data_IF_778941902933
#
_entry.id   IF_778941902933
#
_cell.length_a   1.000
_cell.length_b   1.000
_cell.length_c   1.000
_cell.angle_alpha   90.00
_cell.angle_beta   90.00
_cell.angle_gamma   90.00
#
_symmetry.space_group_name_H-M   'P 1'
#
loop_
_entity.id
_entity.type
_entity.pdbx_description
1 polymer ?
#
# COMPACT_ATOMS: atom_id res chain seq x y z
N UNK A 1 8.23 28.58 -17.26
CA UNK A 1 8.47 27.46 -18.78
C UNK A 1 8.70 25.97 -18.76
N UNK A 2 7.70 25.25 -19.04
CA UNK A 2 8.21 23.89 -18.86
C UNK A 2 9.44 23.73 -19.76
N UNK A 3 10.38 22.86 -19.46
CA UNK A 3 11.61 22.54 -20.48
C UNK A 3 11.52 21.04 -20.92
N UNK A 4 11.12 20.57 -20.06
CA UNK A 4 10.68 18.97 -20.16
C UNK A 4 9.25 18.34 -19.76
N UNK A 5 9.04 17.24 -20.32
CA UNK A 5 7.81 16.53 -19.56
C UNK A 5 7.92 15.21 -19.93
N UNK A 6 7.47 14.21 -18.57
CA UNK A 6 7.90 12.57 -19.01
C UNK A 6 6.05 12.05 -18.29
N UNK A 7 5.20 11.18 -18.72
CA UNK A 7 4.69 10.30 -18.87
C UNK A 7 4.72 8.90 -18.80
N UNK A 8 4.11 8.23 -17.88
CA UNK A 8 4.32 6.51 -17.67
C UNK A 8 2.68 6.25 -17.12
N UNK A 9 2.45 5.21 -17.93
CA UNK A 9 1.62 4.18 -16.70
C UNK A 9 2.20 3.57 -15.56
N UNK A 10 1.36 2.88 -14.81
CA UNK A 10 1.80 2.34 -13.54
C UNK A 10 1.45 0.79 -13.44
N UNK A 11 2.41 -0.07 -13.40
CA UNK A 11 1.55 -1.47 -13.36
C UNK A 11 1.45 -1.59 -11.51
N UNK A 12 0.38 -2.71 -11.58
CA UNK A 12 0.22 -3.09 -10.03
C UNK A 12 -0.67 -2.52 -9.28
N UNK A 13 -1.18 -2.90 -8.34
CA UNK A 13 -1.40 -1.64 -7.07
C UNK A 13 -1.59 -0.30 -7.17
N UNK A 14 -2.45 0.02 -8.55
CA UNK A 14 -1.91 1.67 -8.24
C UNK A 14 -3.05 2.18 -7.53
N UNK A 15 -2.27 3.28 -6.82
CA UNK A 15 -2.83 4.20 -6.07
C UNK A 15 -2.40 5.79 -6.32
N UNK A 16 -3.04 7.03 -5.68
CA UNK A 16 -3.01 8.37 -5.86
C UNK A 16 -0.80 8.18 -5.41
N UNK A 17 -1.10 7.93 -4.07
CA UNK A 17 0.28 7.48 -3.63
C UNK A 17 1.00 7.19 -3.99
N UNK A 18 0.98 5.75 -4.14
CA UNK A 18 2.20 5.33 -5.53
C UNK A 18 2.72 6.24 -6.43
N UNK A 19 1.90 6.88 -7.74
CA UNK A 19 1.97 7.85 -8.75
C UNK A 19 2.84 9.12 -8.04
N UNK A 20 2.85 9.74 -7.34
CA UNK A 20 2.99 10.94 -6.64
C UNK A 20 4.37 10.70 -6.55
N UNK A 21 4.87 9.23 -5.61
CA UNK A 21 6.19 9.11 -5.23
C UNK A 21 7.12 8.23 -6.57
N UNK A 22 6.20 7.68 -7.43
CA UNK A 22 7.16 7.47 -8.56
C UNK A 22 7.41 8.88 -9.56
N UNK A 23 6.43 9.83 -9.60
CA UNK A 23 6.99 10.83 -10.31
C UNK A 23 8.12 11.89 -9.53
N UNK A 24 7.94 11.85 -8.35
CA UNK A 24 9.50 12.02 -7.21
C UNK A 24 10.38 11.04 -7.67
N UNK A 25 10.67 10.31 -7.73
CA UNK A 25 11.63 9.26 -8.19
C UNK A 25 12.23 9.29 -9.58
N UNK A 26 11.31 9.42 -11.04
CA UNK A 26 11.54 9.97 -11.68
C UNK A 26 12.24 11.18 -11.86
N UNK A 27 11.94 11.70 -11.15
CA UNK A 27 12.08 13.21 -11.35
C UNK A 27 13.99 13.37 -10.33
N UNK A 28 14.33 12.55 -9.88
CA UNK A 28 15.88 12.45 -9.10
C UNK A 28 16.44 11.69 -10.11
N UNK A 29 15.74 10.79 -11.10
CA UNK A 29 17.13 10.00 -11.65
C UNK A 29 17.39 10.75 -12.65
N UNK A 30 17.03 11.61 -13.29
CA UNK A 30 17.39 12.63 -14.33
C UNK A 30 18.62 13.31 -13.84
N UNK A 31 18.83 13.84 -12.53
CA UNK A 31 19.78 14.59 -11.81
C UNK A 31 21.06 14.07 -11.70
N UNK A 32 22.08 15.20 -11.93
CA UNK A 32 23.34 14.82 -11.28
C UNK A 32 23.68 14.82 -10.11
N UNK A 33 24.66 14.10 -10.01
CA UNK A 33 25.20 13.68 -8.51
C UNK A 33 25.21 15.21 -7.89
N UNK A 34 25.14 15.06 -6.76
CA UNK A 34 25.42 16.21 -5.75
C UNK A 34 24.67 17.77 -6.31
N UNK A 35 23.34 17.46 -6.33
CA UNK A 35 22.27 18.17 -6.76
C UNK A 35 21.55 18.69 -5.50
N UNK A 36 21.57 19.74 -5.04
CA UNK A 36 20.30 19.99 -4.41
C UNK A 36 18.79 20.81 -4.68
N UNK A 37 18.13 19.99 -4.76
CA UNK A 37 16.46 19.89 -4.85
C UNK A 37 15.16 20.25 -4.29
N UNK A 38 14.72 20.92 -4.49
CA UNK A 38 13.62 21.44 -3.63
C UNK A 38 12.39 20.86 -4.63
N UNK A 39 11.23 19.91 -3.91
CA UNK A 39 10.28 19.24 -4.61
C UNK A 39 8.83 19.99 -4.26
N UNK A 40 8.22 20.76 -4.89
CA UNK A 40 7.40 20.84 -4.67
C UNK A 40 5.88 20.32 -5.09
N UNK A 41 5.15 19.86 -3.87
CA UNK A 41 3.51 18.69 -4.52
C UNK A 41 2.82 19.27 -3.06
N UNK A 42 2.23 18.54 -3.73
CA UNK A 42 0.21 18.61 -2.96
C UNK A 42 0.02 17.24 -2.69
N UNK A 43 1.02 16.36 -2.25
CA UNK A 43 1.03 15.31 -1.62
C UNK A 43 1.96 15.24 -0.25
N UNK A 44 0.78 14.75 0.91
CA UNK A 44 1.23 14.72 1.88
C UNK A 44 1.73 13.49 2.24
N UNK A 45 1.12 12.67 1.44
CA UNK A 45 2.23 11.47 1.93
C UNK A 45 3.42 11.19 1.61
N UNK A 46 3.53 11.77 0.71
CA UNK A 46 4.89 11.59 -0.02
C UNK A 46 5.53 12.52 1.08
N UNK A 47 5.57 13.86 1.22
CA UNK A 47 5.98 14.85 2.16
C UNK A 47 6.60 14.20 3.64
N UNK A 48 5.13 13.41 3.97
CA UNK A 48 5.56 13.05 5.78
C UNK A 48 6.09 11.74 4.95
N UNK A 49 6.11 10.59 4.48
CA UNK A 49 6.42 9.30 4.50
C UNK A 49 8.23 10.02 4.15
N UNK A 50 8.68 10.67 2.95
CA UNK A 50 9.72 10.96 3.39
C UNK A 50 10.60 11.28 4.71
N UNK A 51 10.26 12.02 5.10
CA UNK A 51 10.37 12.46 6.68
C UNK A 51 10.69 11.04 7.52
N UNK A 52 9.38 10.54 7.83
CA UNK A 52 9.20 9.45 8.56
C UNK A 52 10.03 8.20 8.42
N UNK A 53 10.29 7.80 7.16
CA UNK A 53 11.16 6.30 6.62
C UNK A 53 12.53 6.73 6.13
N UNK A 54 12.59 8.06 5.57
CA UNK A 54 14.15 8.34 4.72
C UNK A 54 14.81 9.16 5.90
N UNK A 55 14.82 10.21 5.99
CA UNK A 55 15.17 11.39 7.00
C UNK A 55 15.76 11.17 8.11
N UNK A 56 14.53 11.09 8.76
CA UNK A 56 14.53 10.72 10.35
C UNK A 56 15.48 9.67 11.02
N UNK A 57 15.49 8.64 9.74
CA UNK A 57 16.39 7.77 10.13
C UNK A 57 17.81 7.78 9.74
N UNK A 58 17.91 8.28 9.23
CA UNK A 58 19.90 9.25 8.71
C UNK A 58 20.09 8.27 7.69
N UNK A 59 18.63 8.38 6.64
CA UNK A 59 19.02 7.80 4.89
C UNK A 59 19.24 6.46 5.62
N UNK A 60 18.86 5.32 6.37
CA UNK A 60 19.57 4.20 6.68
C UNK A 60 18.01 3.15 6.90
N UNK A 61 18.00 2.61 5.76
CA UNK A 61 16.25 1.64 5.92
C UNK A 61 17.15 0.21 6.20
N UNK A 62 16.53 -0.37 7.81
CA UNK A 62 17.33 -1.69 7.65
C UNK A 62 15.89 -2.55 7.63
N UNK A 63 16.25 -3.66 7.08
CA UNK A 63 15.45 -4.97 6.36
C UNK A 63 13.95 -5.20 7.65
N UNK A 64 14.41 -4.98 8.88
CA UNK A 64 13.19 -4.94 9.62
C UNK A 64 12.11 -3.98 9.67
N UNK A 65 12.62 -2.58 9.37
CA UNK A 65 11.76 -1.43 9.03
C UNK A 65 11.29 -1.67 7.85
N UNK A 66 12.31 -2.03 6.25
CA UNK A 66 11.73 -1.90 5.57
C UNK A 66 10.40 -2.99 5.50
N UNK A 67 9.81 -4.23 5.95
CA UNK A 67 9.03 -4.88 6.03
C UNK A 67 7.82 -4.50 7.02
N UNK A 68 8.36 -3.51 7.73
CA UNK A 68 7.20 -2.71 8.75
C UNK A 68 6.75 -1.39 7.82
N UNK A 69 6.92 -0.93 6.82
CA UNK A 69 6.75 0.02 6.00
C UNK A 69 5.31 -0.37 5.76
N UNK A 70 4.63 0.86 5.59
CA UNK A 70 2.82 0.31 4.99
C UNK A 70 2.38 -0.17 3.80
N UNK A 71 3.25 0.74 2.89
CA UNK A 71 2.50 0.79 1.39
C UNK A 71 3.78 1.13 0.80
N UNK A 72 4.53 0.94 -0.77
CA UNK A 72 5.07 1.28 -1.49
C UNK A 72 6.58 1.27 -0.70
N UNK A 73 6.85 0.00 -0.09
CA UNK A 73 8.19 -0.20 0.68
C UNK A 73 9.25 -0.20 -0.13
N UNK A 74 9.23 -1.08 -1.46
CA UNK A 74 10.41 -0.88 -2.54
C UNK A 74 10.50 0.58 -3.45
N UNK A 75 9.45 1.11 -3.32
CA UNK A 75 9.98 2.52 -4.00
C UNK A 75 10.35 3.50 -3.06
N UNK A 76 10.13 3.69 -1.46
CA UNK A 76 11.08 4.31 -0.48
C UNK A 76 12.30 3.47 -0.50
N UNK A 77 12.87 2.16 -0.80
CA UNK A 77 13.94 1.75 -0.86
C UNK A 77 14.87 2.23 -2.16
N UNK A 78 14.13 2.22 -3.42
CA UNK A 78 14.40 3.17 -4.06
C UNK A 78 15.03 4.39 -3.93
N UNK A 79 13.79 4.91 -3.65
CA UNK A 79 14.45 6.82 -3.51
C UNK A 79 15.28 6.79 -2.37
N UNK A 80 15.77 6.27 -1.32
CA UNK A 80 16.67 6.08 -0.65
C UNK A 80 17.78 5.78 -1.51
N UNK A 81 18.08 4.83 -2.10
CA UNK A 81 19.38 4.49 -2.78
C UNK A 81 19.77 5.73 -3.70
N UNK A 82 18.85 6.03 -4.73
CA UNK A 82 18.67 7.54 -5.53
C UNK A 82 19.76 8.59 -4.83
N UNK A 83 19.23 9.10 -3.72
CA UNK A 83 19.86 9.96 -2.56
C UNK A 83 20.76 9.63 -1.93
N UNK A 84 21.23 8.47 -1.73
CA UNK A 84 22.58 8.25 -1.18
C UNK A 84 23.79 8.14 -2.40
N UNK A 85 23.16 7.09 -3.39
CA UNK A 85 24.35 6.56 -4.58
C UNK A 85 24.29 8.07 -4.76
N UNK A 86 23.94 9.59 -5.46
CA UNK A 86 23.58 10.57 -6.05
C UNK A 86 24.40 11.26 -5.38
N UNK A 87 24.70 11.39 -3.81
CA UNK A 87 24.66 12.66 -2.75
C UNK A 87 23.77 13.54 -3.05
N UNK A 88 22.47 13.41 -3.05
CA UNK A 88 21.20 14.55 -3.36
C UNK A 88 21.11 15.14 -2.16
N UNK A 89 20.68 16.13 -1.94
CA UNK A 89 19.84 17.10 -0.96
C UNK A 89 18.67 17.39 -1.34
N UNK A 90 17.61 16.88 -0.42
CA UNK A 90 16.24 16.94 -0.64
C UNK A 90 15.58 17.04 0.17
N UNK A 91 14.53 18.40 -0.43
CA UNK A 91 13.66 19.39 0.57
C UNK A 91 12.13 19.19 -0.21
N UNK A 92 11.04 19.40 0.81
CA UNK A 92 9.85 19.58 0.25
C UNK A 92 9.10 20.42 0.53
N UNK A 93 8.59 20.98 -0.73
CA UNK A 93 7.16 22.05 -0.06
C UNK A 93 6.01 21.82 -0.18
N UNK A 94 4.84 21.84 0.88
CA UNK A 94 3.88 21.78 0.18
C UNK A 94 2.63 22.75 0.03
N UNK A 95 2.68 22.54 -1.68
CA UNK A 95 1.36 22.84 -2.25
C UNK A 95 0.16 22.37 -1.71
N UNK A 96 -0.64 23.95 -2.02
CA UNK A 96 -2.41 23.55 -1.43
C UNK A 96 -2.77 22.69 -2.68
N UNK A 97 -3.77 21.92 -2.61
CA UNK A 97 -4.26 21.30 -3.69
C UNK A 97 -5.33 22.28 -4.05
N UNK A 98 -5.57 22.39 -4.98
CA UNK A 98 -6.31 22.97 -5.73
C UNK A 98 -6.70 24.45 -5.53
N UNK A 99 -5.51 24.90 -5.34
CA UNK A 99 -5.41 26.14 -5.70
C UNK A 99 -5.39 26.71 -7.26
N UNK A 100 -5.14 28.00 -7.34
CA UNK A 100 -4.23 28.36 -8.51
C UNK A 100 -2.92 28.32 -8.91
N UNK A 101 -2.61 27.07 -8.51
CA UNK A 101 -0.81 26.66 -9.01
C UNK A 101 -1.17 26.06 -10.62
N UNK A 102 -0.86 26.90 -11.27
CA UNK A 102 -0.31 26.58 -12.25
C UNK A 102 -0.14 25.38 -12.96
N UNK A 103 1.07 25.09 -12.11
CA UNK A 103 1.42 23.55 -12.81
C UNK A 103 1.18 22.78 -11.99
N UNK A 104 0.36 22.80 -11.35
CA UNK A 104 -0.55 21.30 -10.41
C UNK A 104 -2.05 21.59 -11.75
N UNK A 105 -2.45 22.57 -11.85
CA UNK A 105 -3.77 22.67 -12.64
C UNK A 105 -2.81 21.94 -14.17
N UNK A 106 -2.22 22.27 -14.47
CA UNK A 106 -1.42 21.95 -15.94
C UNK A 106 -1.39 20.33 -15.62
N UNK A 107 -0.60 20.04 -14.71
CA UNK A 107 -0.06 18.23 -14.69
C UNK A 107 -1.56 17.41 -14.61
N UNK A 108 -2.82 18.09 -14.12
CA UNK A 108 -3.99 17.38 -13.93
C UNK A 108 -5.09 17.00 -15.06
N UNK A 109 -4.92 18.67 -16.20
CA UNK A 109 -5.06 18.41 -17.42
C UNK A 109 -4.34 17.56 -18.00
N UNK A 110 -3.20 17.51 -17.90
CA UNK A 110 -2.18 16.44 -18.86
C UNK A 110 -2.46 15.05 -18.67
N UNK A 111 -2.64 14.97 -17.58
CA UNK A 111 -2.67 13.56 -17.15
C UNK A 111 -4.37 12.62 -17.71
N UNK A 112 -5.47 13.46 -18.02
CA UNK A 112 -6.74 13.08 -18.31
C UNK A 112 -6.95 12.76 -19.30
N UNK A 113 -6.06 13.05 -20.43
CA UNK A 113 -6.46 13.07 -22.18
C UNK A 113 -5.38 12.05 -22.91
N UNK A 114 -5.12 11.03 -22.63
CA UNK A 114 -3.89 10.42 -23.31
C UNK A 114 -3.71 8.76 -22.73
N UNK A 115 -3.63 7.94 -23.86
CA UNK A 115 -3.40 6.78 -24.43
C UNK A 115 -2.20 6.41 -24.85
N UNK A 116 -1.44 6.78 -23.72
CA UNK A 116 -0.22 6.26 -23.89
C UNK A 116 0.12 4.74 -23.05
N UNK A 117 0.64 4.01 -23.61
CA UNK A 117 0.71 2.47 -22.78
C UNK A 117 2.26 2.63 -21.97
N UNK A 118 2.93 2.89 -22.38
CA UNK A 118 4.60 2.78 -21.70
C UNK A 118 4.31 2.86 -20.52
N UNK A 119 4.58 1.67 -19.60
CA UNK A 119 4.76 1.15 -18.52
C UNK A 119 7.32 1.02 -18.02
N UNK A 120 6.63 1.90 -16.90
CA UNK A 120 7.55 2.63 -16.30
C UNK A 120 7.91 1.48 -14.94
N UNK A 121 8.99 0.24 -15.29
CA UNK A 121 9.26 -0.72 -14.40
C UNK A 121 10.67 -0.42 -13.79
N UNK A 122 10.10 0.22 -12.62
CA UNK A 122 11.24 0.00 -11.77
C UNK A 122 11.59 -1.29 -11.14
N UNK A 123 13.19 -1.87 -11.79
CA UNK A 123 13.62 -3.41 -11.32
C UNK A 123 14.30 -2.81 -9.32
N UNK A 124 13.93 -3.94 -8.63
CA UNK A 124 14.76 -3.71 -7.44
C UNK A 124 15.75 -4.55 -7.17
N UNK A 125 16.63 -5.13 -8.31
CA UNK A 125 17.71 -6.24 -8.34
C UNK A 125 19.17 -5.64 -7.14
N UNK A 126 18.89 -4.44 -7.27
CA UNK A 126 20.42 -3.30 -6.74
C UNK A 126 19.86 -2.90 -5.31
N UNK A 127 19.36 -3.42 -4.31
CA UNK A 127 18.65 -2.60 -3.10
C UNK A 127 19.70 -3.72 -2.37
N UNK A 128 20.70 -2.62 -1.59
CA UNK A 128 21.72 -3.00 -1.14
C UNK A 128 21.58 -3.88 0.39
N UNK A 129 20.30 -2.79 0.90
CA UNK A 129 19.90 -3.48 2.01
C UNK A 129 19.17 -4.81 2.01
N UNK A 130 18.79 -5.18 0.85
CA UNK A 130 18.17 -6.59 1.01
C UNK A 130 18.58 -7.63 0.20
N UNK A 131 18.80 -9.13 1.13
CA UNK A 131 19.25 -9.94 -0.16
C UNK A 131 17.88 -10.77 -0.60
N UNK A 132 17.05 -10.32 -0.08
CA UNK A 132 15.26 -11.03 -0.40
C UNK A 132 14.21 -10.14 -0.82
N UNK A 133 13.33 -10.21 -2.08
CA UNK A 133 12.33 -9.29 -1.97
C UNK A 133 11.32 -10.36 -2.12
N UNK A 134 10.18 -10.53 -0.94
CA UNK A 134 9.19 -11.73 -1.00
C UNK A 134 7.85 -10.63 -2.36
N UNK A 135 7.48 -12.18 -2.87
CA UNK A 135 6.93 -11.79 -4.03
C UNK A 135 5.52 -13.14 -3.68
N UNK A 136 4.66 -12.94 -4.28
CA UNK A 136 3.32 -13.49 -4.33
C UNK A 136 2.97 -13.78 -6.03
N UNK A 137 2.78 -14.98 -6.56
CA UNK A 137 2.57 -15.52 -7.76
C UNK A 137 3.31 -14.20 -8.75
N UNK A 138 4.28 -14.58 -8.84
CA UNK A 138 5.63 -13.64 -9.39
C UNK A 138 5.37 -12.26 -9.41
N UNK A 139 4.28 -11.83 -8.77
CA UNK A 139 4.19 -10.10 -8.24
C UNK A 139 4.51 -9.92 -6.54
N UNK A 140 5.43 -8.80 -6.92
CA UNK A 140 6.27 -8.20 -5.60
C UNK A 140 5.35 -7.50 -4.66
N UNK A 141 5.72 -7.92 -3.55
CA UNK A 141 4.49 -7.40 -2.44
C UNK A 141 5.15 -5.99 -2.03
N UNK A 142 4.52 -4.92 -2.30
CA UNK A 142 4.96 -3.32 -2.03
C UNK A 142 4.47 -3.00 -0.97
N UNK A 143 3.97 -3.68 -0.12
CA UNK A 143 3.47 -3.30 1.18
C UNK A 143 3.72 -4.00 2.63
N UNK A 144 3.41 -3.86 3.87
CA UNK A 144 3.85 -4.38 5.35
C UNK A 144 3.66 -6.20 5.17
N UNK A 145 4.90 -6.80 5.32
CA UNK A 145 4.84 -8.19 4.81
C UNK A 145 3.76 -8.93 5.65
N UNK A 146 4.04 -8.32 7.25
CA UNK A 146 3.46 -8.91 8.24
C UNK A 146 1.47 -8.73 7.45
N UNK A 147 1.15 -7.83 7.13
CA UNK A 147 -0.02 -7.34 7.02
C UNK A 147 -0.54 -7.98 5.79
N UNK A 148 0.13 -8.41 4.84
CA UNK A 148 -0.02 -9.19 3.56
C UNK A 148 -0.16 -10.15 4.17
N UNK A 149 0.52 -10.93 4.56
CA UNK A 149 0.53 -12.80 5.15
C UNK A 149 -0.81 -13.15 5.82
N UNK A 150 -1.10 -11.81 6.96
CA UNK A 150 -2.28 -11.58 7.85
C UNK A 150 -3.26 -11.67 6.42
N UNK A 151 -3.64 -10.32 6.00
CA UNK A 151 -4.72 -10.77 4.73
C UNK A 151 -4.83 -11.90 4.07
N UNK A 152 -3.82 -12.18 3.70
CA UNK A 152 -3.92 -13.79 2.42
C UNK A 152 -4.09 -14.48 3.25
N UNK A 153 -4.06 -14.97 4.47
CA UNK A 153 -4.49 -16.34 5.45
C UNK A 153 -6.00 -16.08 5.78
N UNK A 154 -5.96 -14.58 5.85
CA UNK A 154 -7.47 -14.27 6.38
C UNK A 154 -8.47 -14.96 5.12
N UNK A 155 -7.90 -14.22 3.86
CA UNK A 155 -8.97 -14.62 2.52
C UNK A 155 -8.97 -15.89 2.07
N UNK A 156 -7.39 -16.54 2.90
CA UNK A 156 -7.77 -18.14 2.13
C UNK A 156 -8.69 -19.06 3.39
N UNK A 157 -8.98 -18.62 4.82
CA UNK A 157 -9.78 -19.08 5.48
C UNK A 157 -11.20 -18.50 5.35
N UNK A 158 -11.50 -17.13 4.47
CA UNK A 158 -12.99 -16.81 4.29
C UNK A 158 -13.14 -17.67 2.67
N UNK A 159 -12.46 -18.48 1.88
CA UNK A 159 -12.85 -18.82 0.75
C UNK A 159 -13.43 -20.25 1.34
N UNK A 160 -12.60 -20.55 2.17
CA UNK A 160 -12.70 -21.89 2.77
C UNK A 160 -14.33 -22.41 3.47
N UNK A 161 -14.05 -21.13 4.22
CA UNK A 161 -15.45 -20.92 4.83
C UNK A 161 -16.40 -21.12 3.84
N UNK A 162 -16.48 -20.19 3.06
CA UNK A 162 -17.97 -19.43 1.87
C UNK A 162 -18.11 -20.59 1.05
N UNK A 163 -17.05 -21.77 0.69
CA UNK A 163 -16.98 -22.87 -0.23
C UNK A 163 -17.47 -23.90 0.82
N UNK A 164 -18.02 -24.23 2.01
CA UNK A 164 -18.54 -25.31 2.82
C UNK A 164 -19.80 -25.20 2.10
N UNK A 165 -20.16 -26.27 1.81
CA UNK A 165 -21.84 -26.83 1.20
C UNK A 165 -23.01 -26.10 1.98
N UNK A 166 -22.83 -26.40 2.79
CA UNK A 166 -23.36 -25.36 4.21
C UNK A 166 -23.93 -24.24 3.32
N UNK A 167 -22.85 -23.09 3.22
CA UNK A 167 -22.85 -22.14 3.34
C UNK A 167 -23.45 -21.58 1.75
N UNK A 168 -23.50 -22.66 1.07
CA UNK A 168 -23.84 -22.74 -0.40
C UNK A 168 -25.20 -21.70 -0.99
N UNK A 169 -25.85 -21.32 0.02
CA UNK A 169 -27.13 -20.01 -0.17
C UNK A 169 -25.95 -18.98 -0.29
N UNK A 170 -25.12 -18.63 0.95
CA UNK A 170 -24.38 -17.36 0.36
C UNK A 170 -23.94 -16.89 -0.25
N UNK A 171 -23.27 -17.77 -1.53
CA UNK A 171 -23.26 -17.57 -2.64
C UNK A 171 -23.78 -16.87 -3.79
N UNK A 172 -25.00 -16.90 -4.04
CA UNK A 172 -25.95 -16.73 -4.93
C UNK A 172 -26.41 -15.04 -4.84
N UNK A 173 -26.33 -14.70 -6.07
CA UNK A 173 -25.67 -12.65 -6.16
C UNK A 173 -27.41 -12.15 -5.65
N UNK A 174 -28.37 -12.86 -5.20
CA UNK A 174 -29.43 -12.02 -4.69
C UNK A 174 -29.40 -12.13 -2.97
N UNK A 175 -28.40 -12.80 -2.36
CA UNK A 175 -28.53 -12.66 -1.22
C UNK A 175 -27.02 -11.86 -0.65
N UNK A 176 -27.72 -10.27 -0.01
CA UNK A 176 -26.84 -9.64 0.46
C UNK A 176 -26.08 -9.81 1.93
N UNK A 177 -25.36 -10.45 2.42
CA UNK A 177 -25.29 -10.32 3.86
C UNK A 177 -23.97 -9.31 3.74
N UNK A 178 -24.15 -8.72 4.85
CA UNK A 178 -22.86 -7.82 5.74
C UNK A 178 -22.13 -8.76 6.36
N UNK A 179 -20.89 -9.56 5.33
CA UNK A 179 -20.03 -10.26 6.34
C UNK A 179 -19.33 -9.33 7.44
N UNK A 180 -19.07 -8.47 7.34
CA UNK A 180 -18.63 -7.47 8.61
C UNK A 180 -18.94 -7.33 9.86
N UNK A 181 -20.18 -7.00 9.44
CA UNK A 181 -21.05 -7.00 10.91
C UNK A 181 -21.78 -8.38 11.20
N UNK A 182 -22.16 -9.60 10.58
CA UNK A 182 -21.87 -10.58 10.69
C UNK A 182 -21.10 -11.45 11.75
N UNK A 183 -19.52 -11.47 10.88
CA UNK A 183 -18.62 -11.54 12.06
C UNK A 183 -18.34 -10.83 13.04
N UNK A 184 -18.70 -9.70 13.27
CA UNK A 184 -18.86 -9.18 14.31
C UNK A 184 -19.59 -8.97 15.09
N UNK A 185 -20.71 -9.78 14.92
CA UNK A 185 -21.75 -10.29 15.90
C UNK A 185 -21.38 -11.85 16.01
N UNK A 186 -21.03 -12.55 15.35
CA UNK A 186 -20.60 -13.54 15.57
C UNK A 186 -19.51 -13.81 16.57
N UNK A 187 -18.63 -12.72 16.90
CA UNK A 187 -17.33 -12.75 17.93
C UNK A 187 -17.61 -11.47 19.12
N UNK A 188 -19.12 -10.84 18.87
CA UNK A 188 -19.47 -10.61 20.01
C UNK A 188 -19.89 -11.35 21.13
N UNK A 189 -18.66 -12.36 21.86
CA UNK A 189 -18.76 -12.72 23.00
C UNK A 189 -17.82 -11.68 24.10
N UNK A 190 -18.48 -10.35 23.93
CA UNK A 190 -17.31 -9.29 24.67
C UNK A 190 -17.78 -9.56 26.07
N UNK A 191 -18.81 -9.50 26.85
CA UNK A 191 -19.41 -9.25 27.86
C UNK A 191 -19.19 -10.20 28.83
N UNK A 192 -18.29 -11.33 28.38
CA UNK A 192 -17.75 -12.84 29.20
C UNK A 192 -16.50 -12.75 29.07
N UNK A 193 -15.91 -11.46 29.12
CA UNK A 193 -13.86 -11.47 28.91
C UNK A 193 -13.43 -10.99 30.49
N UNK A 194 -14.11 -11.93 31.68
CA UNK A 194 -12.87 -12.07 32.71
C UNK A 194 -12.43 -12.87 32.07
N UNK A 195 -12.12 -14.14 31.08
CA UNK A 195 -11.13 -14.81 31.34
C UNK A 195 -10.64 -15.11 29.96
N UNK A 196 -9.06 -14.48 30.11
CA UNK A 196 -8.43 -14.70 28.53
C UNK A 196 -7.80 -16.41 28.35
N UNK A 197 -8.93 -16.93 28.19
CA UNK A 197 -8.62 -18.36 27.79
C UNK A 197 -8.85 -18.95 26.72
N UNK A 198 -7.74 -19.50 26.03
CA UNK A 198 -7.85 -19.74 24.43
C UNK A 198 -8.81 -20.81 24.36
N UNK A 199 -9.92 -21.18 24.61
CA UNK A 199 -10.94 -22.47 24.88
C UNK A 199 -12.07 -21.97 23.89
N UNK A 200 -12.03 -22.49 22.78
CA UNK A 200 -13.21 -22.50 22.23
C UNK A 200 -14.29 -23.34 22.54
N UNK A 201 -15.60 -23.14 23.15
CA UNK A 201 -16.29 -24.02 23.86
C UNK A 201 -17.48 -24.55 22.92
N UNK A 202 -17.56 -25.92 22.93
CA UNK A 202 -18.86 -26.33 22.07
C UNK A 202 -19.95 -25.71 21.73
N UNK A 203 -20.28 -25.50 23.14
CA UNK A 203 -21.28 -23.92 23.32
C UNK A 203 -21.25 -23.19 22.42
N UNK A 204 -20.47 -22.34 22.36
CA UNK A 204 -20.25 -21.19 21.49
C UNK A 204 -19.65 -21.29 20.02
N UNK A 205 -19.34 -22.69 19.72
CA UNK A 205 -19.44 -22.87 18.25
C UNK A 205 -20.99 -23.54 17.55
N UNK A 206 -21.52 -23.59 18.42
CA UNK A 206 -23.08 -24.05 18.16
C UNK A 206 -24.16 -22.78 18.11
N UNK A 207 -23.57 -22.02 18.92
CA UNK A 207 -24.02 -20.45 19.09
C UNK A 207 -23.87 -19.92 17.89
N UNK A 208 -22.50 -19.30 17.34
CA UNK A 208 -22.24 -19.16 15.98
C UNK A 208 -22.75 -20.30 14.81
N UNK A 209 -22.94 -21.45 15.24
CA UNK A 209 -23.52 -21.90 13.93
C UNK A 209 -24.79 -21.37 13.92
N UNK A 210 -25.46 -21.35 14.62
CA UNK A 210 -27.44 -21.02 14.34
C UNK A 210 -27.34 -19.73 14.15
N UNK A 211 -26.53 -18.89 14.36
CA UNK A 211 -26.65 -17.48 13.97
C UNK A 211 -26.20 -17.20 12.66
N UNK A 212 -25.55 -17.60 12.21
CA UNK A 212 -25.08 -18.32 10.54
C UNK A 212 -26.20 -18.53 9.59
N UNK A 213 -27.05 -19.54 10.14
CA UNK A 213 -27.99 -20.38 10.10
C UNK A 213 -29.19 -19.32 9.56
N UNK A 214 -29.26 -17.90 10.28
CA UNK A 214 -30.35 -17.02 10.36
C UNK A 214 -30.17 -16.34 8.95
N UNK A 215 -28.99 -15.65 8.84
CA UNK A 215 -28.92 -14.51 7.58
C UNK A 215 -29.57 -14.62 6.61
N UNK A 216 -30.46 -15.24 6.33
CA UNK A 216 -31.25 -15.51 5.29
C UNK A 216 -32.79 -15.60 5.66
#
# INVERSE_FOLDING_TARGET
>A
MILHSFRSEISYFPSSNKAELLAVISALIVLPSNSEVTIYTDSNNVITGYYDIIDRNNFIILPRKFFKIKTNNIYWNILREIIVTNNLTLDFIKVKGHSDDYFNNYIDEFITHTDELSNLIFKPNNLNNLDYIPRWNNIIIECNLCQFLKKKSMVQHWEKFLNLNRNGKYRHPHVNVDWHYTFLLLNQDIEDKVESTYFTSMFSSKRKKQSVNLLT
#
